data_IF_455910802188
#
_entry.id   IF_455910802188
#
_cell.length_a   1.000
_cell.length_b   1.000
_cell.length_c   1.000
_cell.angle_alpha   90.00
_cell.angle_beta   90.00
_cell.angle_gamma   90.00
#
_symmetry.space_group_name_H-M   'P 1'
#
loop_
_entity.id
_entity.type
_entity.pdbx_description
1 polymer ?
#
# COMPACT_ATOMS: atom_id res chain seq x y z
N UNK A 1 -24.36 -6.02 46.81
CA UNK A 1 -23.47 -4.73 46.79
C UNK A 1 -22.45 -5.16 45.88
N UNK A 2 -22.70 -4.17 44.84
CA UNK A 2 -21.78 -3.57 43.56
C UNK A 2 -21.01 -4.71 42.74
N UNK A 3 -21.46 -4.47 41.66
CA UNK A 3 -20.88 -5.53 40.55
C UNK A 3 -20.26 -4.06 40.32
N UNK A 4 -18.96 -4.28 39.51
CA UNK A 4 -18.30 -3.03 38.98
C UNK A 4 -18.48 -3.67 37.77
N UNK A 5 -19.67 -2.75 36.64
CA UNK A 5 -19.52 -2.99 34.87
C UNK A 5 -18.29 -2.66 35.07
N UNK A 6 -17.04 -2.94 34.30
CA UNK A 6 -15.94 -2.43 33.61
C UNK A 6 -16.27 -1.58 32.21
N UNK A 7 -15.79 -0.39 32.53
CA UNK A 7 -16.33 0.47 31.18
C UNK A 7 -15.64 0.33 30.04
N UNK A 8 -16.35 -0.38 29.29
CA UNK A 8 -15.54 -0.98 27.82
C UNK A 8 -15.05 0.50 27.04
N UNK A 9 -13.61 0.72 26.78
CA UNK A 9 -12.95 1.84 26.41
C UNK A 9 -13.66 1.43 25.14
N UNK A 10 -15.04 2.15 24.19
CA UNK A 10 -15.30 2.50 23.13
C UNK A 10 -13.75 3.23 22.64
N UNK A 11 -13.11 1.95 21.87
CA UNK A 11 -12.18 2.73 20.96
C UNK A 11 -12.94 3.23 19.75
N UNK A 12 -12.53 4.53 18.89
CA UNK A 12 -13.57 5.19 17.85
C UNK A 12 -13.45 4.42 16.54
N UNK A 13 -14.95 3.93 16.13
CA UNK A 13 -15.29 3.34 15.02
C UNK A 13 -14.15 3.73 14.43
N UNK A 14 -13.30 2.69 12.97
CA UNK A 14 -12.52 3.22 12.30
C UNK A 14 -13.10 4.16 11.15
N UNK A 15 -14.60 4.10 11.15
CA UNK A 15 -15.53 4.98 10.06
C UNK A 15 -15.48 6.60 11.14
N UNK A 16 -15.57 6.37 12.11
CA UNK A 16 -15.55 7.72 13.08
C UNK A 16 -13.86 8.41 13.42
N UNK A 17 -12.83 7.51 13.04
CA UNK A 17 -11.71 7.84 12.82
C UNK A 17 -11.29 8.67 11.57
N UNK A 18 -11.70 8.00 10.16
CA UNK A 18 -12.09 8.35 9.34
C UNK A 18 -12.43 10.02 9.07
N UNK A 19 -13.95 10.10 9.40
CA UNK A 19 -14.19 10.94 9.47
C UNK A 19 -13.53 12.30 10.31
N UNK A 20 -13.07 11.80 11.36
CA UNK A 20 -12.34 12.76 12.28
C UNK A 20 -10.96 13.37 11.50
N UNK A 21 -10.01 12.51 10.61
CA UNK A 21 -9.26 12.75 9.52
C UNK A 21 -9.75 13.84 8.63
N UNK A 22 -10.91 13.42 7.67
CA UNK A 22 -11.35 14.12 6.92
C UNK A 22 -11.64 15.26 7.71
N UNK A 23 -12.29 15.52 9.01
CA UNK A 23 -12.68 17.03 9.21
C UNK A 23 -11.52 18.07 9.64
N UNK A 24 -10.10 17.17 9.63
CA UNK A 24 -8.89 17.73 10.51
C UNK A 24 -8.18 18.38 8.87
N UNK A 25 -8.37 17.72 7.81
CA UNK A 25 -7.82 18.21 6.48
C UNK A 25 -8.69 19.22 6.18
N UNK A 26 -9.78 19.27 6.07
CA UNK A 26 -11.03 20.71 5.77
C UNK A 26 -10.44 21.61 7.03
N UNK A 27 -10.31 21.48 7.75
CA UNK A 27 -9.96 22.73 8.45
C UNK A 27 -8.59 22.95 8.02
N UNK A 28 -7.36 22.40 7.94
CA UNK A 28 -6.11 22.78 7.37
C UNK A 28 -6.46 23.36 6.07
N UNK A 29 -6.86 22.91 5.25
CA UNK A 29 -6.95 23.52 4.20
C UNK A 29 -7.85 25.00 3.93
N UNK A 30 -9.03 24.97 4.97
CA UNK A 30 -9.46 26.43 5.44
C UNK A 30 -8.58 27.35 6.04
N UNK A 31 -7.92 26.93 6.63
CA UNK A 31 -6.91 27.98 7.12
C UNK A 31 -5.62 28.44 6.21
N UNK A 32 -5.21 27.52 5.57
CA UNK A 32 -4.16 27.47 4.41
C UNK A 32 -4.42 28.73 3.18
N UNK A 33 -6.23 28.93 2.98
CA UNK A 33 -6.76 29.76 2.16
C UNK A 33 -6.98 31.00 2.99
N UNK A 34 -7.11 31.26 4.11
CA UNK A 34 -6.86 32.54 4.77
C UNK A 34 -5.67 32.99 4.95
N UNK A 35 -4.84 32.42 4.80
CA UNK A 35 -3.31 32.41 5.25
C UNK A 35 -2.71 33.16 3.84
N UNK A 36 -2.94 32.44 2.58
CA UNK A 36 -3.01 32.98 1.15
C UNK A 36 -3.91 34.30 1.02
N UNK A 37 -4.96 34.42 1.92
CA UNK A 37 -5.51 35.43 1.77
C UNK A 37 -4.68 36.88 2.45
N UNK A 38 -4.73 36.47 3.60
CA UNK A 38 -3.85 37.26 4.25
C UNK A 38 -2.46 38.08 3.84
N UNK A 39 -1.76 36.86 3.06
CA UNK A 39 -0.46 37.65 2.36
C UNK A 39 -0.90 38.03 1.10
N UNK A 40 -1.99 38.16 0.34
CA UNK A 40 -2.39 38.43 -0.84
C UNK A 40 -2.58 40.22 -0.10
N UNK A 41 -3.31 40.18 1.01
CA UNK A 41 -3.78 41.71 1.45
C UNK A 41 -2.56 41.99 1.53
N UNK A 42 -2.22 42.02 2.93
CA UNK A 42 -0.14 42.75 2.78
C UNK A 42 0.51 43.14 1.89
N UNK A 43 0.89 41.67 1.13
CA UNK A 43 1.18 42.00 -0.36
C UNK A 43 0.71 42.86 -1.00
N UNK A 44 -0.26 43.54 -1.37
CA UNK A 44 -1.15 44.31 -2.25
C UNK A 44 -0.90 45.68 -1.75
N UNK A 45 -1.04 45.76 -0.41
CA UNK A 45 -0.53 47.26 0.11
C UNK A 45 1.15 47.37 0.09
N UNK A 46 1.84 46.51 0.18
CA UNK A 46 3.38 46.76 0.08
C UNK A 46 3.79 46.86 -1.14
N UNK A 47 3.47 46.31 -2.37
CA UNK A 47 3.01 46.73 -4.19
C UNK A 47 2.74 48.19 -4.09
N UNK A 48 1.81 48.78 -3.61
CA UNK A 48 1.36 50.06 -3.63
C UNK A 48 2.09 51.00 -3.11
N UNK A 49 2.81 50.58 -2.00
CA UNK A 49 3.60 51.45 -1.02
C UNK A 49 4.74 51.63 -2.01
N UNK A 50 5.77 50.52 -2.46
CA UNK A 50 6.68 50.61 -2.80
C UNK A 50 6.58 51.24 -4.42
N UNK A 51 5.39 51.11 -5.71
CA UNK A 51 4.99 51.91 -6.63
C UNK A 51 5.09 53.18 -6.18
N UNK A 52 4.53 53.63 -5.06
CA UNK A 52 3.79 55.25 -4.81
C UNK A 52 5.08 55.97 -4.30
N UNK A 53 6.49 55.13 -3.67
CA UNK A 53 6.96 56.27 -2.45
C UNK A 53 8.11 55.48 -2.96
N UNK A 54 8.32 54.12 -3.29
CA UNK A 54 10.40 54.18 -3.32
C UNK A 54 10.45 53.71 -4.32
N UNK A 55 9.82 53.98 -6.21
CA UNK A 55 10.25 54.38 -7.57
C UNK A 55 10.34 55.91 -7.96
N UNK A 56 11.28 55.81 -7.80
CA UNK A 56 11.93 57.21 -8.60
C UNK A 56 11.57 57.10 -10.00
N UNK A 57 11.58 56.00 -10.88
CA UNK A 57 10.73 55.99 -11.96
C UNK A 57 9.96 54.96 -12.18
N UNK A 58 9.26 55.42 -12.85
CA UNK A 58 7.64 54.52 -13.16
C UNK A 58 7.69 53.86 -14.29
N UNK A 59 7.67 52.33 -14.54
CA UNK A 59 7.78 52.22 -15.80
C UNK A 59 6.45 52.76 -16.75
N UNK A 60 6.74 52.26 -18.07
CA UNK A 60 5.80 53.22 -18.35
C UNK A 60 4.17 52.13 -18.52
N UNK A 61 2.81 52.72 -18.50
CA UNK A 61 1.48 51.54 -18.37
C UNK A 61 1.41 50.82 -19.19
N UNK A 62 1.02 49.30 -19.12
CA UNK A 62 0.70 48.76 -19.88
C UNK A 62 -1.01 48.61 -20.06
N UNK A 63 -1.53 49.12 -21.46
CA UNK A 63 -2.93 49.73 -21.78
C UNK A 63 -3.56 51.18 -20.63
N UNK A 64 -2.53 51.63 -20.16
CA UNK A 64 -2.97 52.97 -19.62
C UNK A 64 -3.25 52.45 -18.03
N UNK A 65 -2.54 51.23 -17.87
CA UNK A 65 -3.18 50.63 -16.31
C UNK A 65 -1.70 51.01 -15.19
N UNK A 66 -1.52 50.97 -14.50
CA UNK A 66 0.04 50.53 -13.85
C UNK A 66 -0.17 49.22 -13.73
N UNK A 67 1.67 48.80 -13.64
CA UNK A 67 2.24 47.05 -13.55
C UNK A 67 1.79 46.45 -12.22
N UNK A 68 1.97 47.44 -11.74
CA UNK A 68 1.27 46.77 -10.20
C UNK A 68 0.06 46.48 -9.90
N UNK A 69 -0.76 46.99 -10.73
CA UNK A 69 -2.77 46.61 -10.73
C UNK A 69 -2.69 44.95 -11.48
N UNK A 70 -1.70 44.90 -12.61
CA UNK A 70 -1.82 43.86 -13.44
C UNK A 70 -0.95 42.37 -12.37
N UNK A 71 -0.32 43.18 -11.62
CA UNK A 71 0.02 41.74 -10.64
C UNK A 71 -0.16 41.68 -9.49
N UNK A 72 -1.20 42.41 -9.35
CA UNK A 72 -2.62 41.85 -7.83
C UNK A 72 -3.46 41.52 -8.98
N UNK A 73 -3.92 41.61 -9.64
CA UNK A 73 -4.99 41.16 -10.51
C UNK A 73 -4.55 39.76 -10.90
N UNK A 74 -3.61 39.34 -11.47
CA UNK A 74 -2.89 38.03 -11.94
C UNK A 74 -2.67 37.64 -10.27
N UNK A 75 -2.29 37.97 -8.72
CA UNK A 75 -2.25 37.66 -7.97
C UNK A 75 -4.05 37.02 -7.51
N UNK A 76 -5.13 37.87 -7.45
CA UNK A 76 -6.13 37.76 -7.60
C UNK A 76 -6.65 36.76 -8.16
N UNK A 77 -6.77 36.75 -9.13
CA UNK A 77 -7.18 35.16 -10.07
C UNK A 77 -6.77 33.85 -9.36
N UNK A 78 -5.56 33.58 -9.13
CA UNK A 78 -4.51 32.52 -8.18
C UNK A 78 -5.26 32.40 -6.86
N UNK A 79 -5.67 33.77 -6.11
CA UNK A 79 -6.49 33.45 -4.76
C UNK A 79 -7.79 33.10 -4.90
N UNK A 80 -8.61 33.37 -5.67
CA UNK A 80 -9.65 32.69 -6.82
C UNK A 80 -9.77 31.80 -7.09
N UNK A 81 -8.74 30.93 -7.97
CA UNK A 81 -8.68 29.53 -8.18
C UNK A 81 -8.80 28.77 -6.85
N UNK A 82 -7.55 29.08 -5.81
CA UNK A 82 -7.44 28.60 -4.71
C UNK A 82 -8.91 28.62 -3.62
N UNK A 83 -9.11 29.41 -3.74
CA UNK A 83 -10.62 29.37 -3.12
C UNK A 83 -11.77 28.45 -3.62
N UNK A 84 -11.65 28.67 -4.89
CA UNK A 84 -13.07 27.84 -6.15
C UNK A 84 -12.40 26.07 -5.65
N UNK A 85 -10.94 25.77 -5.59
CA UNK A 85 -10.38 24.25 -5.55
C UNK A 85 -11.40 23.86 -3.96
N UNK A 86 -10.47 24.63 -2.62
CA UNK A 86 -11.31 24.27 -1.43
C UNK A 86 -12.50 23.96 -1.11
N UNK A 87 -13.17 24.93 -2.32
CA UNK A 87 -14.80 25.52 -1.44
C UNK A 87 -15.96 24.63 -2.36
N UNK A 88 -15.60 24.23 -3.33
CA UNK A 88 -16.01 24.01 -4.71
C UNK A 88 -15.93 22.77 -5.12
N UNK A 89 -14.71 22.45 -5.89
CA UNK A 89 -13.75 21.21 -6.54
C UNK A 89 -13.89 20.14 -5.39
N UNK A 90 -13.41 20.49 -4.06
CA UNK A 90 -13.53 19.28 -3.05
C UNK A 90 -14.57 19.16 -2.36
N UNK A 91 -15.39 20.16 -2.14
CA UNK A 91 -16.68 19.88 -1.91
C UNK A 91 -17.91 18.64 -2.28
N UNK A 92 -17.29 18.93 -4.06
CA UNK A 92 -18.43 18.20 -5.14
C UNK A 92 -17.67 17.07 -5.30
N UNK A 93 -16.39 16.75 -5.59
CA UNK A 93 -15.97 15.54 -5.56
C UNK A 93 -14.47 15.53 -5.01
N UNK A 94 -15.35 15.19 -3.58
CA UNK A 94 -14.36 14.79 -2.16
C UNK A 94 -14.74 13.24 -2.17
N UNK A 95 -14.45 13.01 -0.90
CA UNK A 95 -14.08 11.29 -0.32
C UNK A 95 -15.53 10.75 -0.35
N UNK A 96 -16.64 11.64 0.07
CA UNK A 96 -18.33 11.15 0.09
C UNK A 96 -18.48 11.17 -1.77
N UNK A 97 -18.32 11.59 -2.11
CA UNK A 97 -18.76 11.32 -3.80
C UNK A 97 -18.21 9.98 -4.36
N UNK A 98 -16.51 10.14 -3.98
CA UNK A 98 -16.14 8.86 -4.41
C UNK A 98 -16.49 7.40 -3.49
N UNK A 99 -17.02 7.71 -2.55
CA UNK A 99 -17.72 6.52 -1.40
C UNK A 99 -18.86 6.67 -1.96
N UNK A 100 -19.76 7.27 -2.41
CA UNK A 100 -21.32 7.40 -3.21
C UNK A 100 -20.92 6.72 -4.89
N UNK A 101 -19.91 6.74 -5.74
CA UNK A 101 -19.62 6.34 -6.34
C UNK A 101 -19.24 4.50 -6.28
N UNK A 102 -18.75 4.39 -5.49
CA UNK A 102 -18.20 2.75 -5.30
C UNK A 102 -19.30 2.18 -4.72
N UNK A 103 -20.20 2.61 -3.98
CA UNK A 103 -21.41 2.13 -3.14
C UNK A 103 -22.17 1.94 -4.28
N UNK A 104 -22.49 3.00 -5.33
CA UNK A 104 -23.27 2.59 -6.56
C UNK A 104 -22.63 1.29 -7.47
N UNK A 105 -21.81 1.27 -7.74
CA UNK A 105 -21.04 0.43 -8.32
C UNK A 105 -21.08 -1.19 -8.08
N UNK A 106 -20.59 -1.46 -6.58
CA UNK A 106 -21.05 -2.50 -6.29
C UNK A 106 -22.48 -2.66 -5.78
N UNK A 107 -23.38 -1.73 -5.74
CA UNK A 107 -24.91 -1.97 -5.85
C UNK A 107 -25.14 -3.20 -7.30
N UNK A 108 -24.65 -2.27 -7.99
CA UNK A 108 -24.39 -2.49 -9.88
C UNK A 108 -23.99 -4.02 -9.88
N UNK A 109 -23.20 -4.42 -9.42
CA UNK A 109 -22.49 -5.47 -8.77
C UNK A 109 -23.84 -6.39 -8.20
N UNK A 110 -24.23 -6.68 -7.46
CA UNK A 110 -25.10 -7.30 -6.65
C UNK A 110 -26.53 -7.38 -7.56
N UNK A 111 -26.93 -6.42 -8.33
CA UNK A 111 -27.89 -6.41 -9.17
C UNK A 111 -27.46 -7.84 -10.36
N UNK A 112 -26.21 -7.75 -11.05
CA UNK A 112 -25.73 -8.60 -11.76
C UNK A 112 -25.60 -10.12 -11.41
N UNK A 113 -25.34 -10.10 -10.37
CA UNK A 113 -24.77 -11.49 -9.52
C UNK A 113 -26.63 -11.83 -9.41
N UNK A 114 -27.25 -11.45 -8.58
CA UNK A 114 -28.97 -11.62 -8.68
C UNK A 114 -29.67 -12.42 -9.85
N UNK A 115 -29.06 -11.34 -10.98
CA UNK A 115 -29.58 -11.76 -12.28
C UNK A 115 -28.92 -12.95 -12.74
N UNK A 116 -27.73 -13.59 -12.45
CA UNK A 116 -26.98 -14.58 -13.02
C UNK A 116 -27.58 -15.73 -11.92
N UNK A 117 -27.88 -15.41 -10.89
CA UNK A 117 -28.48 -16.32 -9.93
C UNK A 117 -29.64 -16.97 -10.32
N UNK A 118 -30.53 -15.89 -11.01
CA UNK A 118 -31.97 -16.20 -11.64
C UNK A 118 -31.72 -16.97 -12.96
N UNK A 119 -30.86 -16.88 -13.95
CA UNK A 119 -30.11 -17.52 -14.71
C UNK A 119 -30.19 -18.60 -14.46
N UNK A 120 -29.23 -18.95 -13.49
CA UNK A 120 -28.81 -20.30 -13.50
C UNK A 120 -29.71 -21.16 -12.64
N UNK A 121 -29.84 -20.49 -11.64
CA UNK A 121 -31.80 -21.52 -11.18
C UNK A 121 -32.38 -21.79 -12.06
N UNK A 122 -32.61 -21.37 -12.82
CA UNK A 122 -33.45 -21.26 -14.53
C UNK A 122 -33.27 -22.13 -15.32
N UNK A 123 -31.53 -22.15 -15.64
CA UNK A 123 -31.01 -23.27 -16.79
C UNK A 123 -30.63 -24.45 -16.05
N UNK A 124 -30.56 -24.34 -14.48
CA UNK A 124 -30.20 -25.31 -13.96
C UNK A 124 -31.14 -25.98 -12.90
N UNK A 125 -31.90 -26.67 -12.88
CA UNK A 125 -33.49 -26.73 -11.72
C UNK A 125 -33.11 -27.98 -10.81
N UNK A 126 -32.14 -28.29 -11.08
CA UNK A 126 -31.52 -29.33 -9.67
C UNK A 126 -31.18 -28.31 -8.31
N UNK A 127 -31.07 -28.26 -7.37
CA UNK A 127 -30.77 -27.97 -6.05
C UNK A 127 -29.53 -28.27 -6.29
N UNK A 128 -28.78 -26.79 -6.58
CA UNK A 128 -27.38 -26.14 -6.31
C UNK A 128 -27.53 -26.45 -4.24
N UNK A 129 -26.93 -27.67 -4.32
CA UNK A 129 -26.78 -27.70 -3.01
C UNK A 129 -26.55 -26.71 -2.16
N UNK A 130 -27.01 -25.88 -1.46
CA UNK A 130 -26.83 -24.57 -0.90
C UNK A 130 -24.70 -24.45 -1.32
N UNK A 131 -24.36 -24.06 -1.60
CA UNK A 131 -22.98 -23.62 -1.46
C UNK A 131 -23.13 -22.89 -0.55
N UNK A 132 -23.22 -23.26 0.72
CA UNK A 132 -22.66 -22.73 2.22
C UNK A 132 -22.04 -21.42 1.70
N UNK A 133 -22.25 -20.18 1.57
CA UNK A 133 -21.50 -19.15 1.90
C UNK A 133 -20.09 -19.39 2.67
N UNK A 134 -19.29 -19.59 1.72
CA UNK A 134 -18.03 -20.19 2.43
C UNK A 134 -17.52 -19.24 3.36
N UNK A 135 -17.11 -20.20 4.47
CA UNK A 135 -16.13 -19.15 5.77
C UNK A 135 -15.50 -18.29 5.02
N UNK A 136 -15.53 -17.13 5.47
CA UNK A 136 -14.63 -16.06 5.01
C UNK A 136 -13.08 -16.96 4.61
N UNK A 137 -12.86 -16.89 3.15
CA UNK A 137 -11.57 -17.51 2.41
C UNK A 137 -10.36 -17.44 3.53
N UNK A 138 -9.94 -18.35 4.29
CA UNK A 138 -8.76 -18.22 5.17
C UNK A 138 -7.64 -17.71 4.55
N UNK A 139 -6.68 -16.63 3.85
CA UNK A 139 -5.57 -16.63 3.73
C UNK A 139 -4.80 -17.32 3.59
N UNK A 140 -4.43 -17.74 2.27
CA UNK A 140 -3.31 -18.59 1.94
C UNK A 140 -1.74 -17.75 2.37
N UNK A 141 -0.99 -18.36 3.17
CA UNK A 141 -0.06 -16.93 4.25
C UNK A 141 0.85 -17.52 3.46
N UNK A 142 1.90 -16.98 2.09
CA UNK A 142 2.99 -17.39 0.92
C UNK A 142 4.43 -16.90 1.80
N UNK A 143 4.84 -17.54 1.75
CA UNK A 143 6.26 -17.14 2.00
C UNK A 143 7.14 -17.73 0.63
N UNK A 144 7.83 -16.54 0.14
CA UNK A 144 8.41 -16.47 -0.97
C UNK A 144 10.11 -15.95 -1.28
N UNK A 145 10.89 -16.99 -1.64
CA UNK A 145 12.51 -16.10 -1.58
C UNK A 145 13.11 -16.95 -2.50
N UNK A 146 14.01 -16.49 -2.93
CA UNK A 146 15.27 -17.02 -3.76
C UNK A 146 16.57 -17.46 -2.65
N UNK A 147 16.87 -18.84 -2.26
CA UNK A 147 17.84 -19.20 -1.94
C UNK A 147 18.76 -19.94 -2.55
N UNK A 148 20.19 -20.38 -1.84
CA UNK A 148 21.39 -21.13 -2.28
C UNK A 148 20.54 -22.55 -1.88
N UNK A 149 22.04 -23.23 -2.18
CA UNK A 149 21.73 -24.47 -1.56
C UNK A 149 21.94 -24.98 0.02
N UNK A 150 22.25 -24.03 0.71
CA UNK A 150 22.42 -24.03 2.06
C UNK A 150 21.49 -22.61 2.59
N UNK A 151 20.13 -22.74 2.06
CA UNK A 151 19.19 -21.66 2.32
C UNK A 151 19.71 -20.39 2.79
N UNK A 152 20.78 -19.82 2.10
CA UNK A 152 21.48 -18.63 2.07
C UNK A 152 20.55 -17.53 1.28
N UNK A 153 20.82 -16.26 1.93
CA UNK A 153 19.56 -15.33 0.94
C UNK A 153 20.44 -14.33 0.41
N UNK A 154 21.57 -13.71 0.94
CA UNK A 154 22.17 -12.65 0.53
C UNK A 154 23.04 -12.26 1.80
N UNK A 155 24.09 -10.99 1.47
CA UNK A 155 24.78 -10.60 2.24
C UNK A 155 24.99 -8.87 1.85
N UNK A 156 24.94 -8.14 3.39
CA UNK A 156 25.24 -6.69 3.46
C UNK A 156 23.98 -6.52 3.25
N UNK A 157 22.76 -6.99 2.70
CA UNK A 157 21.36 -6.45 3.06
C UNK A 157 21.09 -6.56 0.74
N UNK A 158 22.39 -7.09 0.56
CA UNK A 158 21.48 -6.97 -1.26
C UNK A 158 21.91 -9.11 -1.63
N UNK A 159 21.30 -9.29 -2.66
CA UNK A 159 21.29 -10.16 -3.25
C UNK A 159 22.78 -10.20 -3.81
N UNK A 160 23.59 -11.85 -3.39
CA UNK A 160 24.66 -11.88 -4.26
C UNK A 160 24.71 -12.46 -5.43
N UNK A 161 23.90 -12.96 -6.12
CA UNK A 161 23.60 -13.61 -7.48
C UNK A 161 22.50 -12.65 -8.17
N UNK A 162 22.25 -12.29 -9.75
CA UNK A 162 21.65 -12.18 -10.80
C UNK A 162 20.66 -13.11 -11.23
N UNK A 163 19.15 -13.19 -11.13
CA UNK A 163 18.29 -14.44 -11.81
C UNK A 163 17.23 -13.20 -12.23
N UNK A 164 17.69 -12.92 -13.36
CA UNK A 164 16.18 -11.84 -14.09
C UNK A 164 14.46 -12.43 -14.26
N UNK A 165 14.80 -13.64 -14.22
CA UNK A 165 13.63 -14.51 -14.22
C UNK A 165 13.18 -15.02 -12.66
N UNK A 166 13.54 -14.62 -12.14
CA UNK A 166 13.21 -15.06 -10.61
C UNK A 166 12.37 -13.53 -10.24
N UNK A 167 13.34 -12.46 -10.74
CA UNK A 167 12.60 -11.18 -10.37
C UNK A 167 11.19 -11.16 -11.20
N UNK A 168 11.71 -11.32 -12.24
CA UNK A 168 9.65 -11.28 -13.31
C UNK A 168 8.96 -12.44 -12.67
N UNK A 169 8.97 -13.56 -12.03
CA UNK A 169 8.09 -14.34 -11.24
C UNK A 169 7.71 -13.46 -10.17
N UNK A 170 8.97 -13.26 -9.50
CA UNK A 170 8.41 -12.79 -7.71
C UNK A 170 7.52 -11.39 -8.10
N UNK A 171 7.52 -10.78 -9.45
CA UNK A 171 6.78 -9.42 -10.02
C UNK A 171 5.30 -9.99 -10.11
N UNK A 172 5.11 -11.38 -11.06
CA UNK A 172 4.39 -11.83 -11.17
C UNK A 172 3.28 -12.45 -10.29
N UNK A 173 3.81 -12.67 -9.52
CA UNK A 173 2.86 -13.59 -8.10
C UNK A 173 2.82 -12.67 -7.27
N UNK A 174 3.68 -12.05 -6.75
CA UNK A 174 3.22 -11.19 -5.71
C UNK A 174 2.25 -9.31 -5.87
N UNK A 175 2.11 -9.49 -7.87
CA UNK A 175 1.08 -8.26 -7.82
C UNK A 175 -0.07 -8.07 -7.31
N UNK A 176 -0.95 -7.30 -6.69
CA UNK A 176 -2.52 -6.94 -6.51
C UNK A 176 -2.25 -7.75 -5.23
N UNK A 177 -0.95 -8.15 -4.40
CA UNK A 177 -1.09 -8.61 -3.27
C UNK A 177 -0.52 -7.69 -1.82
N UNK A 178 -0.93 -8.12 -0.89
CA UNK A 178 -0.06 -7.51 0.54
C UNK A 178 1.50 -8.02 0.49
N UNK A 179 2.59 -7.27 0.59
CA UNK A 179 4.31 -7.76 0.66
C UNK A 179 4.32 -7.77 2.58
N UNK A 180 4.74 -8.78 3.09
CA UNK A 180 4.89 -8.25 4.29
C UNK A 180 6.56 -8.91 4.57
N UNK A 181 7.18 -7.53 5.02
CA UNK A 181 9.15 -7.26 4.93
C UNK A 181 9.28 -6.99 6.53
N UNK A 182 10.52 -6.75 5.90
CA UNK A 182 11.47 -6.11 7.53
C UNK A 182 11.48 -4.86 7.37
N UNK A 183 12.00 -4.02 7.81
CA UNK A 183 12.44 -2.70 7.94
C UNK A 183 13.38 -1.97 6.98
N UNK A 184 14.69 -3.11 7.19
CA UNK A 184 15.78 -3.35 6.21
C UNK A 184 15.85 -3.94 5.03
N UNK A 185 14.59 -4.82 4.61
CA UNK A 185 14.24 -5.13 3.19
C UNK A 185 13.52 -3.73 2.39
N UNK A 186 12.74 -3.53 3.57
CA UNK A 186 12.18 -2.23 2.32
C UNK A 186 12.70 -1.07 2.39
N UNK A 187 13.88 -0.78 3.58
CA UNK A 187 15.18 0.34 2.95
C UNK A 187 15.81 0.06 1.94
N UNK A 188 16.07 -1.30 1.62
CA UNK A 188 17.19 -1.50 0.27
C UNK A 188 16.19 -1.11 -0.96
N UNK A 189 15.16 -1.09 -1.23
CA UNK A 189 14.56 -1.18 -2.41
C UNK A 189 14.61 0.21 -3.04
N UNK A 190 15.33 0.58 -4.05
CA UNK A 190 15.15 2.15 -4.35
C UNK A 190 14.04 2.72 -4.40
N UNK A 191 12.95 2.05 -4.93
CA UNK A 191 11.69 2.80 -5.16
C UNK A 191 10.62 1.29 -4.12
N UNK A 192 9.60 2.09 -4.05
CA UNK A 192 8.00 1.09 -3.36
C UNK A 192 7.80 0.20 -4.76
N UNK A 193 7.97 -1.27 -4.77
CA UNK A 193 7.26 -1.96 -5.34
C UNK A 193 5.89 -1.58 -5.77
N UNK A 194 5.64 -1.13 -7.04
CA UNK A 194 4.44 -0.73 -7.83
C UNK A 194 3.00 -1.95 -7.90
N UNK A 195 1.70 -1.66 -7.49
CA UNK A 195 1.05 -2.35 -7.66
C UNK A 195 0.43 -3.49 -6.21
N UNK A 196 1.83 -3.02 -5.31
CA UNK A 196 1.69 -3.77 -3.98
C UNK A 196 1.39 -3.03 -2.57
N UNK A 197 0.54 -3.67 -1.37
CA UNK A 197 0.95 -2.81 -0.63
C UNK A 197 2.01 -3.65 0.43
N UNK A 198 2.44 -2.62 0.83
CA UNK A 198 3.91 -3.38 1.68
C UNK A 198 3.45 -2.73 3.07
N UNK A 199 3.61 -3.68 3.84
CA UNK A 199 3.52 -4.05 5.23
C UNK A 199 4.98 -4.31 5.42
N UNK A 200 5.24 -3.38 6.55
CA UNK A 200 6.57 -3.14 6.95
C UNK A 200 6.92 -3.18 8.79
N UNK A 201 7.37 -4.69 8.87
CA UNK A 201 7.72 -5.11 10.27
C UNK A 201 9.05 -4.14 11.01
N UNK A 202 8.81 -3.60 12.24
CA UNK A 202 10.24 -3.09 13.03
C UNK A 202 9.18 -2.93 14.06
N UNK A 203 10.67 -3.21 14.92
CA UNK A 203 10.47 -3.08 16.70
C UNK A 203 11.02 -1.07 17.07
N UNK A 204 10.91 -0.70 15.97
CA UNK A 204 11.17 0.69 16.15
C UNK A 204 10.01 1.71 15.88
N UNK A 205 9.47 1.61 17.38
CA UNK A 205 8.05 2.43 17.78
C UNK A 205 8.25 3.95 17.18
N UNK A 206 9.57 4.60 16.58
CA UNK A 206 8.84 5.73 16.00
C UNK A 206 9.31 5.79 14.43
N UNK A 207 9.58 4.46 14.08
CA UNK A 207 9.93 4.57 12.85
C UNK A 207 8.38 4.80 11.73
N UNK A 208 8.83 6.12 10.65
CA UNK A 208 7.15 6.33 9.85
C UNK A 208 7.83 6.46 8.60
N UNK A 209 6.73 5.51 7.68
CA UNK A 209 6.79 5.97 6.14
C UNK A 209 5.54 6.38 5.51
N UNK A 210 5.32 6.73 4.89
CA UNK A 210 4.14 6.99 3.46
C UNK A 210 3.83 6.07 2.22
N UNK A 211 5.18 5.28 2.55
CA UNK A 211 5.06 4.32 1.60
C UNK A 211 4.40 2.55 1.63
N UNK A 212 4.10 2.71 2.99
CA UNK A 212 3.64 1.63 3.26
C UNK A 212 3.14 1.57 4.86
N UNK A 213 2.37 0.37 5.29
CA UNK A 213 1.94 0.29 6.63
C UNK A 213 2.46 -0.43 7.21
N UNK A 214 3.21 0.10 9.01
CA UNK A 214 3.77 0.17 9.56
C UNK A 214 3.82 -0.81 10.89
N UNK A 215 4.17 -1.74 11.16
CA UNK A 215 3.54 -2.54 11.95
C UNK A 215 4.42 -3.45 13.27
N UNK A 216 4.48 -3.90 14.15
CA UNK A 216 5.56 -4.09 15.43
C UNK A 216 5.49 -5.40 15.52
N UNK A 217 4.42 -6.41 15.13
CA UNK A 217 4.24 -7.46 15.17
C UNK A 217 4.10 -8.45 14.40
N UNK A 218 4.20 -10.00 13.98
CA UNK A 218 3.81 -10.33 13.39
C UNK A 218 2.43 -10.80 13.06
N UNK A 219 1.59 -11.07 13.98
CA UNK A 219 0.24 -11.12 14.00
C UNK A 219 -0.55 -9.74 13.75
N UNK A 220 0.15 -8.87 14.04
CA UNK A 220 -0.80 -7.63 13.40
C UNK A 220 -0.37 -7.07 12.11
N UNK A 221 0.49 -7.96 11.39
CA UNK A 221 1.27 -7.57 10.02
C UNK A 221 -0.05 -8.67 9.35
N UNK A 222 0.00 -9.88 9.56
CA UNK A 222 -0.68 -10.93 9.42
C UNK A 222 -2.25 -10.40 8.99
N UNK A 223 -2.44 -9.81 10.65
CA UNK A 223 -3.97 -9.37 10.58
C UNK A 223 -4.58 -7.97 9.60
N UNK A 224 -3.36 -7.39 9.64
CA UNK A 224 -3.44 -5.69 8.53
C UNK A 224 -3.50 -6.47 6.87
N UNK A 225 -3.30 -8.00 6.80
CA UNK A 225 -2.98 -8.77 5.68
C UNK A 225 -4.20 -9.31 5.12
N UNK A 226 -5.30 -9.08 6.26
CA UNK A 226 -6.66 -10.48 6.18
C UNK A 226 -7.24 -9.89 5.01
N UNK A 227 -7.62 -8.94 4.34
CA UNK A 227 -8.08 -8.74 3.04
C UNK A 227 -7.87 -9.27 1.83
N UNK A 228 -6.52 -9.54 1.74
CA UNK A 228 -5.58 -10.26 0.80
C UNK A 228 -6.58 -12.04 0.69
N UNK A 229 -6.34 -12.54 -0.36
CA UNK A 229 -6.60 -14.34 0.11
C UNK A 229 -5.18 -14.76 0.27
N UNK A 230 -4.24 -13.98 -0.55
CA UNK A 230 -3.28 -14.50 -0.23
C UNK A 230 -1.61 -13.86 0.09
N UNK A 231 -1.86 -12.78 0.85
CA UNK A 231 -0.68 -12.26 1.36
C UNK A 231 1.10 -13.10 1.46
N UNK A 232 2.07 -12.44 0.94
CA UNK A 232 3.13 -12.39 0.77
C UNK A 232 4.05 -12.42 1.88
N UNK A 233 5.16 -13.07 2.71
CA UNK A 233 6.35 -12.52 3.37
C UNK A 233 7.21 -12.78 2.48
N UNK A 234 8.09 -12.04 2.39
CA UNK A 234 8.69 -11.62 1.27
C UNK A 234 10.40 -11.27 1.87
N UNK A 235 10.64 -11.88 3.43
CA UNK A 235 11.47 -11.66 4.17
C UNK A 235 12.08 -10.05 4.86
N UNK A 236 13.04 -10.17 5.38
CA UNK A 236 14.63 -11.23 5.51
C UNK A 236 14.24 -11.94 6.17
N UNK A 237 15.74 -12.57 6.45
CA UNK A 237 15.89 -13.47 7.56
C UNK A 237 15.03 -13.54 8.65
N UNK A 238 15.35 -12.27 9.56
CA UNK A 238 14.35 -12.61 10.84
C UNK A 238 12.79 -12.82 10.47
N UNK A 239 12.54 -11.85 9.49
CA UNK A 239 10.50 -11.67 9.00
C UNK A 239 10.56 -12.81 8.64
N UNK A 240 11.15 -13.95 7.95
CA UNK A 240 11.09 -15.74 7.70
C UNK A 240 11.17 -16.30 8.83
N UNK A 241 11.48 -16.25 9.56
CA UNK A 241 12.04 -16.92 10.76
C UNK A 241 10.55 -17.11 11.54
N UNK A 242 9.80 -15.81 11.64
CA UNK A 242 9.04 -14.92 12.49
C UNK A 242 7.60 -15.43 12.04
N UNK A 243 7.78 -15.45 10.57
CA UNK A 243 6.42 -15.97 9.23
C UNK A 243 6.63 -17.25 9.21
N UNK A 244 7.25 -18.35 9.58
CA UNK A 244 7.72 -19.68 8.99
C UNK A 244 6.22 -20.53 9.75
N UNK A 245 6.01 -19.98 11.35
CA UNK A 245 4.88 -21.19 11.81
C UNK A 245 3.28 -20.23 11.22
N UNK A 246 3.32 -19.88 10.46
CA UNK A 246 1.98 -19.21 10.02
C UNK A 246 1.78 -19.15 8.55
N UNK A 247 3.29 -19.49 7.70
CA UNK A 247 3.07 -20.05 6.12
C UNK A 247 2.31 -20.92 6.29
N UNK A 248 1.16 -21.11 5.02
CA UNK A 248 0.62 -22.21 4.79
C UNK A 248 1.05 -22.88 3.42
N UNK A 249 2.02 -21.86 2.24
CA UNK A 249 3.23 -22.17 1.17
C UNK A 249 3.85 -21.41 1.15
N UNK A 250 5.31 -22.18 0.38
CA UNK A 250 6.30 -21.61 0.40
C UNK A 250 6.85 -21.62 -0.94
N UNK A 251 6.99 -20.91 -1.97
CA UNK A 251 7.51 -20.29 -3.08
C UNK A 251 8.72 -20.26 -2.99
N UNK A 252 9.68 -20.78 -3.35
CA UNK A 252 11.28 -20.99 -3.09
C UNK A 252 11.82 -21.08 -4.73
N UNK A 253 12.78 -20.02 -5.02
CA UNK A 253 13.60 -20.41 -5.95
C UNK A 253 14.86 -20.85 -5.63
N UNK A 254 15.06 -21.80 -5.66
CA UNK A 254 16.42 -22.80 -5.40
C UNK A 254 17.77 -23.09 -6.20
N UNK A 255 18.53 -22.36 -6.18
CA UNK A 255 20.17 -22.10 -6.65
C UNK A 255 20.81 -23.52 -6.35
N UNK A 256 21.10 -24.09 -7.78
CA UNK A 256 22.17 -25.35 -7.34
C UNK A 256 24.24 -24.70 -7.09
N UNK A 257 23.93 -23.88 -6.36
CA UNK A 257 24.96 -23.26 -5.87
C UNK A 257 25.19 -22.61 -4.50
N UNK A 258 25.97 -22.93 -4.20
CA UNK A 258 26.31 -22.20 -2.24
C UNK A 258 27.00 -21.04 -2.62
N UNK A 259 26.97 -19.64 -1.83
CA UNK A 259 27.35 -18.42 -2.15
C UNK A 259 27.89 -17.99 -0.35
N UNK A 260 28.67 -16.90 -0.62
CA UNK A 260 29.50 -16.55 0.86
C UNK A 260 28.62 -15.29 1.41
N UNK A 261 27.22 -15.69 2.36
CA UNK A 261 26.25 -15.17 2.83
C UNK A 261 25.96 -15.25 4.13
N UNK A 262 25.46 -13.79 4.32
CA UNK A 262 25.34 -13.99 6.10
C UNK A 262 24.14 -13.73 6.29
N UNK A 263 22.83 -13.76 5.70
CA UNK A 263 21.84 -14.20 6.05
C UNK A 263 21.24 -15.33 5.34
N UNK A 264 20.36 -16.11 6.54
CA UNK A 264 19.77 -17.47 6.01
C UNK A 264 18.17 -17.39 5.81
N UNK A 265 17.63 -18.24 5.01
CA UNK A 265 16.34 -18.50 5.03
C UNK A 265 15.77 -19.43 6.71
N UNK A 266 14.95 -19.62 7.38
CA UNK A 266 14.58 -20.58 8.31
C UNK A 266 14.68 -21.75 7.71
N UNK A 267 15.45 -22.75 8.77
CA UNK A 267 15.42 -24.50 8.20
C UNK A 267 13.47 -25.04 8.24
N UNK A 268 13.31 -25.78 7.56
CA UNK A 268 12.05 -26.32 7.81
C UNK A 268 11.85 -27.37 7.26
N UNK A 269 11.00 -28.59 8.07
CA UNK A 269 11.28 -30.12 7.35
C UNK A 269 10.14 -30.33 6.91
N UNK A 270 10.51 -31.40 6.50
CA UNK A 270 9.59 -32.52 5.30
C UNK A 270 8.82 -33.04 5.88
N UNK A 271 9.18 -33.20 6.71
CA UNK A 271 7.63 -33.81 7.89
C UNK A 271 6.47 -32.90 8.02
N UNK A 272 6.73 -31.63 7.71
CA UNK A 272 5.57 -30.49 8.20
C UNK A 272 5.25 -30.09 6.69
N UNK A 273 6.34 -30.40 5.56
CA UNK A 273 6.56 -29.54 4.52
C UNK A 273 6.22 -30.27 3.04
N UNK A 274 5.51 -30.37 2.08
CA UNK A 274 5.14 -31.12 1.58
C UNK A 274 5.58 -30.83 -0.31
N UNK A 275 6.63 -30.87 -0.98
CA UNK A 275 6.92 -30.29 -2.29
C UNK A 275 5.87 -31.13 -3.28
N UNK A 276 4.83 -30.02 -4.10
CA UNK A 276 3.79 -30.05 -4.79
C UNK A 276 4.46 -29.91 -6.44
N UNK A 277 5.50 -28.86 -6.45
CA UNK A 277 5.37 -28.81 -7.78
C UNK A 277 7.24 -28.17 -8.08
N UNK A 278 7.91 -28.73 -9.28
CA UNK A 278 9.49 -28.23 -9.34
C UNK A 278 9.61 -27.66 -10.74
N UNK A 279 10.19 -27.01 -11.60
CA UNK A 279 10.44 -26.15 -12.37
C UNK A 279 11.62 -26.01 -12.71
N UNK A 280 12.62 -27.06 -13.26
CA UNK A 280 13.82 -27.05 -13.36
C UNK A 280 14.07 -25.81 -14.49
N UNK A 281 15.31 -24.70 -14.15
CA UNK A 281 16.06 -23.58 -15.30
C UNK A 281 17.02 -24.13 -15.37
N UNK A 282 17.40 -24.15 -16.49
CA UNK A 282 18.88 -24.67 -16.72
C UNK A 282 19.92 -23.09 -16.78
N UNK A 283 21.20 -23.35 -16.55
CA UNK A 283 22.14 -22.21 -17.22
C UNK A 283 21.64 -22.06 -18.28
N UNK A 284 21.99 -20.62 -19.06
CA UNK A 284 21.51 -19.65 -20.40
C UNK A 284 22.53 -18.55 -20.59
N UNK A 285 22.23 -18.00 -21.70
CA UNK A 285 23.22 -16.62 -22.04
C UNK A 285 22.80 -15.03 -20.50
N UNK A 286 21.44 -15.62 -19.94
CA UNK A 286 20.70 -14.79 -18.90
C UNK A 286 21.14 -15.04 -17.48
N UNK A 287 21.26 -15.95 -16.76
CA UNK A 287 21.63 -17.28 -15.85
C UNK A 287 22.79 -17.83 -16.18
N UNK A 288 23.30 -17.53 -15.17
CA UNK A 288 24.87 -18.14 -14.64
C UNK A 288 24.59 -19.43 -13.87
N UNK A 289 23.60 -19.57 -13.26
CA UNK A 289 23.04 -20.69 -12.17
C UNK A 289 22.01 -21.28 -12.73
N UNK A 290 21.89 -22.58 -12.47
CA UNK A 290 20.80 -23.30 -12.89
C UNK A 290 20.18 -23.37 -11.45
N UNK A 291 18.52 -23.18 -11.45
CA UNK A 291 17.49 -22.74 -10.50
C UNK A 291 16.50 -23.65 -10.50
N UNK A 292 15.57 -24.04 -9.44
CA UNK A 292 14.20 -24.63 -9.45
C UNK A 292 13.35 -24.14 -8.97
N UNK A 293 12.17 -23.86 -9.66
CA UNK A 293 11.11 -23.12 -8.70
C UNK A 293 10.40 -24.07 -8.37
N UNK A 294 10.94 -24.05 -6.60
CA UNK A 294 9.68 -25.25 -5.90
C UNK A 294 8.50 -24.65 -5.29
N UNK A 295 7.43 -25.18 -5.51
CA UNK A 295 6.36 -24.66 -4.27
C UNK A 295 6.18 -26.10 -3.66
N UNK A 296 5.91 -25.19 -2.36
CA UNK A 296 5.57 -26.36 -0.85
C UNK A 296 4.57 -26.05 0.00
N UNK A 297 3.75 -26.98 -0.11
CA UNK A 297 2.65 -26.66 0.82
C UNK A 297 2.83 -27.32 2.11
N UNK A 298 2.40 -27.01 3.62
CA UNK A 298 2.33 -27.34 4.27
C UNK A 298 1.00 -28.00 4.66
N UNK A 299 1.44 -29.35 5.06
CA UNK A 299 0.85 -30.74 5.55
C UNK A 299 0.35 -30.46 6.67
N UNK A 300 -1.29 -29.96 6.49
CA UNK A 300 -2.43 -30.32 7.68
C UNK A 300 -2.42 -31.39 8.08
N UNK A 301 -2.33 -31.76 9.45
CA UNK A 301 -2.45 -32.42 9.99
C UNK A 301 -4.00 -32.32 10.77
#
# INVERSE_FOLDING_TARGET
MFGFKKKEQQGIDPVQKEMIENARLRIKQKRGLFTHFIVFLVGSVGLIIISQVFMESKPEPWFGIDWWIWIIFAWFLLLLYHAFNVFVTKRLLGPEWEKRQYDRLVGKQKERISKLEQKVAKEFPTPLAKVETEAPIKPVVTMIAAVDGNLGLGKDNDLVWHLPDDFKRFKAITTGHNIIMGRKTFEGFPKPLPNRTHIILTRDQNYKTTQGIVVHDMKTALATAAGDDQPFIIGGGEIYKLGLPFADRLELTRIHEVFDVDTYFPEFSKSQWKLINSEHHPKDDSHKHDFDYETWERIKK
#
